data_IF_750007688258
#
_entry.id   IF_750007688258
#
_cell.length_a   1.000
_cell.length_b   1.000
_cell.length_c   1.000
_cell.angle_alpha   90.00
_cell.angle_beta   90.00
_cell.angle_gamma   90.00
#
_symmetry.space_group_name_H-M   'P 1'
#
loop_
_entity.id
_entity.type
_entity.pdbx_description
1 polymer ?
#
# COMPACT_ATOMS: atom_id res chain seq x y z
N UNK A 1 48.73 -10.64 37.55
CA UNK A 1 48.11 -9.23 37.81
C UNK A 1 47.51 -8.27 36.54
N UNK A 2 46.36 -7.85 37.19
CA UNK A 2 45.34 -6.99 36.71
C UNK A 2 45.57 -5.48 36.38
N UNK A 3 45.13 -4.52 35.70
CA UNK A 3 44.40 -3.63 35.48
C UNK A 3 44.24 -2.84 34.12
N UNK A 4 43.18 -2.49 34.32
CA UNK A 4 42.00 -1.79 34.33
C UNK A 4 40.88 -1.67 33.46
N UNK A 5 39.47 -1.98 32.95
CA UNK A 5 38.43 -1.46 32.70
C UNK A 5 38.01 -0.24 32.46
N UNK A 6 37.62 0.21 31.52
CA UNK A 6 36.17 0.94 31.71
C UNK A 6 36.48 1.81 30.48
N UNK A 7 35.62 1.79 29.08
CA UNK A 7 35.20 2.82 28.10
C UNK A 7 33.28 2.83 28.59
N UNK A 8 33.39 4.10 28.52
CA UNK A 8 31.97 4.50 29.85
C UNK A 8 30.57 4.31 28.23
N UNK A 9 29.70 3.46 28.85
CA UNK A 9 28.26 3.85 27.74
C UNK A 9 28.01 5.14 27.86
N UNK A 10 27.72 6.12 26.39
CA UNK A 10 27.18 7.04 26.74
C UNK A 10 25.37 6.87 26.47
N UNK A 11 24.66 6.50 27.49
CA UNK A 11 23.09 6.87 27.87
C UNK A 11 22.61 8.04 27.40
N UNK A 12 21.82 8.44 26.68
CA UNK A 12 21.54 9.89 26.01
C UNK A 12 20.03 10.15 27.23
N UNK A 13 20.52 11.43 28.15
CA UNK A 13 19.83 11.70 28.81
C UNK A 13 19.90 13.25 28.51
N UNK A 14 18.84 13.60 28.33
CA UNK A 14 18.32 15.68 28.46
C UNK A 14 19.19 16.52 27.59
N UNK A 15 18.70 16.45 26.70
CA UNK A 15 18.99 18.26 26.39
C UNK A 15 18.89 19.23 26.73
N UNK A 16 19.55 20.12 27.15
CA UNK A 16 19.35 21.82 27.92
C UNK A 16 19.87 22.84 27.15
N UNK A 17 19.28 23.59 26.48
CA UNK A 17 19.37 24.89 25.28
C UNK A 17 20.42 25.71 25.71
N UNK A 18 20.87 26.10 26.68
CA UNK A 18 22.03 27.05 26.97
C UNK A 18 23.31 26.84 26.65
N UNK A 19 23.98 26.14 26.14
CA UNK A 19 25.31 25.65 25.19
C UNK A 19 25.41 26.02 24.08
N UNK A 20 25.46 27.27 23.67
CA UNK A 20 25.99 27.14 21.94
C UNK A 20 26.63 28.93 21.98
N UNK A 21 26.92 29.65 22.97
CA UNK A 21 27.66 30.69 23.21
C UNK A 21 28.96 30.80 23.31
N UNK A 22 29.80 29.72 22.79
CA UNK A 22 31.67 29.83 22.76
C UNK A 22 32.19 28.88 22.06
N UNK A 23 31.82 29.00 20.98
CA UNK A 23 32.37 28.02 19.63
C UNK A 23 32.13 28.54 18.05
N UNK A 24 33.28 29.76 18.02
CA UNK A 24 33.91 30.42 17.03
C UNK A 24 33.49 29.65 15.39
N UNK A 25 32.59 28.67 15.63
CA UNK A 25 32.39 28.11 13.77
C UNK A 25 31.07 29.26 13.44
N UNK A 26 31.72 29.60 12.37
CA UNK A 26 30.22 30.31 11.11
C UNK A 26 29.23 29.38 11.42
N UNK A 27 28.14 29.81 11.62
CA UNK A 27 27.29 29.50 10.78
C UNK A 27 26.75 28.96 9.36
N UNK A 28 27.34 27.59 9.06
CA UNK A 28 26.39 27.40 7.58
C UNK A 28 25.51 28.10 7.32
N UNK A 29 25.43 28.90 5.87
CA UNK A 29 24.50 29.82 5.65
C UNK A 29 23.33 29.24 5.68
N UNK A 30 22.02 29.53 6.22
CA UNK A 30 20.81 29.27 6.05
C UNK A 30 20.31 29.05 4.37
N UNK A 31 20.46 27.54 4.07
CA UNK A 31 20.18 27.22 2.79
C UNK A 31 18.36 28.49 2.63
N UNK A 32 18.49 29.26 1.94
CA UNK A 32 17.39 29.90 1.92
C UNK A 32 16.38 29.23 1.07
N UNK A 33 15.51 28.89 1.94
CA UNK A 33 14.10 28.44 1.09
C UNK A 33 14.15 29.78 0.43
N UNK A 34 14.10 29.50 -1.14
CA UNK A 34 13.55 30.36 -2.18
C UNK A 34 12.45 31.25 -1.66
N UNK A 35 11.86 32.34 -2.11
CA UNK A 35 10.67 32.58 -1.83
C UNK A 35 9.87 31.47 -2.39
N UNK A 36 8.81 31.13 -2.36
CA UNK A 36 8.02 30.57 -3.08
C UNK A 36 6.90 31.87 -3.99
N UNK A 37 7.27 31.93 -5.53
CA UNK A 37 7.06 33.51 -5.62
C UNK A 37 5.48 32.49 -6.37
N UNK A 38 4.41 33.12 -5.37
CA UNK A 38 3.14 32.58 -4.98
C UNK A 38 2.69 32.96 -6.65
N UNK A 39 2.82 33.31 -7.98
CA UNK A 39 2.70 33.65 -8.89
C UNK A 39 1.60 32.87 -10.05
N UNK A 40 1.04 31.51 -9.08
CA UNK A 40 0.05 30.94 -9.89
C UNK A 40 -0.71 31.00 -8.47
N UNK A 41 -2.29 31.50 -8.89
CA UNK A 41 -3.38 31.04 -8.27
C UNK A 41 -3.84 29.57 -8.21
N UNK A 42 -3.24 28.62 -8.77
CA UNK A 42 -3.41 27.31 -8.89
C UNK A 42 -2.16 26.53 -8.22
N UNK A 43 -1.33 27.13 -7.54
CA UNK A 43 -0.24 26.36 -6.78
C UNK A 43 -0.67 25.27 -6.13
N UNK A 44 -0.97 24.18 -6.17
CA UNK A 44 -1.21 23.02 -5.85
C UNK A 44 0.10 22.47 -4.59
N UNK A 45 -0.08 22.42 -3.37
CA UNK A 45 0.61 21.69 -2.53
C UNK A 45 0.67 20.70 -2.06
N UNK A 46 1.58 19.41 -1.09
CA UNK A 46 1.01 18.91 -0.27
C UNK A 46 0.59 17.49 -1.57
N UNK A 47 -0.28 16.71 -0.99
CA UNK A 47 -0.85 15.46 -1.56
C UNK A 47 -1.24 15.46 -2.87
N UNK A 48 -2.43 16.99 -2.99
CA UNK A 48 -2.55 17.14 -4.20
C UNK A 48 -1.43 17.19 -5.55
N UNK A 49 -0.16 18.06 -4.65
CA UNK A 49 0.99 18.26 -5.71
C UNK A 49 1.16 16.90 -6.07
N UNK A 50 2.05 16.15 -5.21
CA UNK A 50 2.18 14.80 -4.94
C UNK A 50 1.62 13.78 -6.26
N UNK A 51 0.18 13.81 -5.98
CA UNK A 51 -0.66 13.41 -7.15
C UNK A 51 -0.80 13.49 -8.46
N UNK A 52 -0.73 15.08 -8.68
CA UNK A 52 -0.91 15.77 -9.65
C UNK A 52 0.76 15.02 -10.80
N UNK A 53 2.12 15.53 -9.93
CA UNK A 53 3.06 15.38 -10.03
C UNK A 53 3.51 13.96 -10.37
N UNK A 54 2.76 12.84 -9.39
CA UNK A 54 3.14 11.42 -10.24
C UNK A 54 2.79 11.21 -11.36
N UNK A 55 1.43 11.26 -11.90
CA UNK A 55 0.55 11.46 -12.72
C UNK A 55 0.74 11.61 -13.90
N UNK A 56 1.31 13.23 -13.59
CA UNK A 56 2.05 13.77 -14.64
C UNK A 56 3.73 13.11 -15.56
N UNK A 57 4.13 12.67 -14.58
CA UNK A 57 5.18 11.96 -14.63
C UNK A 57 5.03 10.85 -15.65
N UNK A 58 3.91 10.01 -15.42
CA UNK A 58 4.18 8.60 -16.01
C UNK A 58 2.94 8.63 -16.97
N UNK A 59 2.62 9.80 -17.33
CA UNK A 59 1.53 10.38 -18.51
C UNK A 59 2.36 11.59 -19.85
N UNK A 60 3.08 11.66 -19.40
CA UNK A 60 3.94 12.39 -19.96
C UNK A 60 3.61 13.69 -21.20
N UNK A 61 3.59 13.41 -22.56
CA UNK A 61 3.36 14.79 -23.36
C UNK A 61 1.88 13.55 -24.29
N UNK A 62 1.42 12.73 -23.59
CA UNK A 62 0.06 11.87 -23.74
C UNK A 62 -1.17 12.94 -23.15
N UNK A 63 -2.39 12.54 -24.13
CA UNK A 63 -3.80 13.41 -23.53
C UNK A 63 -3.59 12.79 -22.58
N UNK A 64 -4.51 13.85 -21.55
CA UNK A 64 -5.54 13.38 -20.35
C UNK A 64 -6.80 11.98 -20.66
N UNK A 65 -6.23 10.68 -20.19
CA UNK A 65 -7.52 10.13 -20.32
C UNK A 65 -8.14 8.80 -19.25
N UNK A 66 -8.82 9.30 -18.74
CA UNK A 66 -9.13 8.08 -17.48
C UNK A 66 -9.88 6.91 -17.88
N UNK A 67 -9.50 6.02 -17.30
CA UNK A 67 -10.46 4.85 -17.53
C UNK A 67 -10.58 3.62 -16.32
N UNK A 68 -12.12 3.85 -16.12
CA UNK A 68 -12.69 2.79 -14.81
C UNK A 68 -12.58 1.45 -15.31
N UNK A 69 -12.20 0.92 -14.10
CA UNK A 69 -12.30 -0.86 -14.59
C UNK A 69 -12.72 -0.70 -12.97
N UNK A 70 -14.02 -1.60 -12.87
CA UNK A 70 -14.85 -2.72 -11.76
C UNK A 70 -14.89 -3.95 -12.29
N UNK A 71 -15.40 -4.85 -11.24
CA UNK A 71 -15.81 -5.76 -11.04
C UNK A 71 -15.84 -6.60 -12.14
N UNK A 72 -14.51 -7.26 -11.91
CA UNK A 72 -13.63 -8.08 -13.08
C UNK A 72 -13.65 -9.10 -12.16
N UNK A 73 -14.09 -10.66 -12.98
CA UNK A 73 -14.76 -11.91 -12.08
C UNK A 73 -13.49 -12.68 -12.45
N UNK A 74 -12.79 -13.10 -13.25
CA UNK A 74 -11.62 -13.13 -13.60
C UNK A 74 -10.36 -12.94 -14.54
N UNK A 75 -9.08 -13.44 -14.22
CA UNK A 75 -7.66 -13.14 -14.81
C UNK A 75 -7.57 -12.20 -16.39
N UNK A 76 -8.57 -13.16 -17.28
CA UNK A 76 -8.37 -12.94 -18.83
C UNK A 76 -9.15 -11.92 -19.12
N UNK A 77 -10.19 -11.49 -18.26
CA UNK A 77 -11.20 -10.58 -18.43
C UNK A 77 -10.59 -9.40 -17.91
N UNK A 78 -9.98 -9.10 -16.63
CA UNK A 78 -8.75 -8.20 -16.29
C UNK A 78 -8.25 -7.78 -17.12
N UNK A 79 -7.12 -8.56 -17.47
CA UNK A 79 -6.16 -8.81 -18.75
C UNK A 79 -6.78 -7.94 -20.15
N UNK A 80 -7.47 -8.36 -20.47
CA UNK A 80 -8.42 -7.72 -21.83
C UNK A 80 -8.96 -6.06 -21.56
N UNK A 81 -9.55 -5.94 -19.74
CA UNK A 81 -10.61 -4.82 -19.70
C UNK A 81 -9.31 -4.05 -19.74
N UNK A 82 -7.79 -3.79 -19.28
CA UNK A 82 -7.06 -2.95 -19.31
C UNK A 82 -6.08 -2.95 -20.44
N UNK A 83 -5.87 -3.76 -20.97
CA UNK A 83 -5.45 -3.70 -22.19
C UNK A 83 -6.16 -3.31 -23.57
N UNK A 84 -7.50 -3.24 -23.31
CA UNK A 84 -8.49 -2.57 -24.48
C UNK A 84 -8.34 -0.96 -23.85
N UNK A 85 -8.52 -0.97 -22.67
CA UNK A 85 -8.40 0.64 -21.90
C UNK A 85 -7.29 1.36 -22.56
N UNK A 86 -6.11 0.78 -22.64
CA UNK A 86 -4.92 1.48 -22.73
C UNK A 86 -4.89 1.74 -24.73
N UNK A 87 -5.18 0.52 -24.97
CA UNK A 87 -5.31 0.46 -26.75
C UNK A 87 -6.42 1.45 -27.26
N UNK A 88 -7.42 2.07 -26.18
CA UNK A 88 -7.92 3.55 -26.21
C UNK A 88 -7.26 4.82 -26.05
N UNK A 89 -6.35 4.94 -25.61
CA UNK A 89 -5.96 5.43 -24.91
C UNK A 89 -5.75 6.06 -23.84
N UNK A 90 -5.69 5.55 -22.66
CA UNK A 90 -6.08 5.49 -21.60
C UNK A 90 -3.97 6.03 -20.66
N UNK A 91 -4.61 6.91 -19.93
CA UNK A 91 -3.51 7.14 -19.65
C UNK A 91 -3.23 7.32 -17.58
N UNK A 92 -4.62 6.87 -17.36
CA UNK A 92 -4.48 6.20 -15.89
C UNK A 92 -5.97 5.24 -16.00
N UNK A 93 -5.65 4.21 -15.19
CA UNK A 93 -6.61 3.12 -14.65
C UNK A 93 -7.16 3.23 -13.66
N UNK A 94 -8.62 3.22 -13.18
CA UNK A 94 -8.79 3.33 -11.72
C UNK A 94 -9.72 2.15 -12.02
N UNK A 95 -8.69 1.41 -10.40
CA UNK A 95 -9.31 -0.02 -10.47
C UNK A 95 -10.44 0.00 -8.92
N UNK A 96 -11.32 -0.53 -8.91
CA UNK A 96 -12.25 -0.91 -7.90
C UNK A 96 -12.48 -2.43 -7.92
N UNK A 97 -12.80 -3.16 -6.91
CA UNK A 97 -13.84 -4.15 -6.89
C UNK A 97 -13.98 -4.27 -5.83
N UNK A 98 -15.17 -4.49 -6.05
CA UNK A 98 -16.28 -4.65 -4.60
C UNK A 98 -15.76 -5.87 -3.98
N UNK A 99 -16.06 -5.73 -2.76
CA UNK A 99 -16.44 -7.20 -1.62
C UNK A 99 -15.09 -7.06 -0.48
N UNK A 100 -15.82 -7.27 0.46
CA UNK A 100 -14.80 -7.79 1.96
C UNK A 100 -14.84 -9.28 2.25
N UNK A 101 -14.11 -10.19 1.55
CA UNK A 101 -13.81 -11.77 1.39
C UNK A 101 -12.78 -12.40 2.05
N UNK A 102 -13.02 -13.47 3.23
CA UNK A 102 -12.02 -14.04 3.57
C UNK A 102 -10.30 -14.39 3.45
N UNK A 103 -10.71 -14.47 1.78
CA UNK A 103 -9.89 -14.94 0.98
C UNK A 103 -8.81 -13.85 0.51
N UNK A 104 -8.94 -12.38 0.34
CA UNK A 104 -9.05 -11.29 0.26
C UNK A 104 -8.25 -10.82 1.65
N UNK A 105 -8.78 -11.03 3.08
CA UNK A 105 -7.91 -10.84 4.07
C UNK A 105 -6.82 -11.94 4.46
N UNK A 106 -6.81 -13.30 3.60
CA UNK A 106 -5.64 -14.14 4.19
C UNK A 106 -4.77 -14.01 3.04
N UNK A 107 -4.80 -13.16 2.02
CA UNK A 107 -3.61 -13.12 1.33
C UNK A 107 -3.01 -11.97 1.56
N UNK A 108 -3.78 -10.77 1.88
CA UNK A 108 -2.98 -9.76 2.48
C UNK A 108 -2.03 -10.38 4.02
N UNK A 109 -3.05 -11.39 4.84
CA UNK A 109 -2.30 -11.83 6.00
C UNK A 109 -0.75 -11.92 5.62
N UNK A 110 -1.12 -13.33 4.82
CA UNK A 110 0.21 -13.74 3.93
C UNK A 110 1.12 -13.33 3.62
N UNK A 111 0.78 -12.37 2.93
CA UNK A 111 1.72 -11.53 1.98
C UNK A 111 2.88 -10.32 2.78
N UNK A 112 2.03 -9.82 4.06
CA UNK A 112 2.47 -8.71 4.32
C UNK A 112 2.76 -9.42 5.79
N UNK A 113 2.94 -10.31 5.78
CA UNK A 113 3.45 -11.64 7.12
C UNK A 113 2.82 -10.88 8.59
N UNK A 114 1.67 -10.75 8.85
CA UNK A 114 0.53 -10.34 10.03
C UNK A 114 -0.39 -11.31 10.53
N UNK A 115 -1.08 -11.26 11.86
CA UNK A 115 -1.05 -12.33 12.51
C UNK A 115 -3.08 -12.34 11.61
N UNK A 116 -3.56 -13.01 11.47
CA UNK A 116 -4.91 -13.25 11.12
C UNK A 116 -6.07 -12.05 11.83
N UNK A 117 -5.50 -11.89 13.55
CA UNK A 117 -6.19 -11.06 14.27
C UNK A 117 -6.27 -9.55 13.90
N UNK A 118 -5.23 -9.23 13.04
CA UNK A 118 -4.74 -8.02 12.52
C UNK A 118 -5.33 -7.40 11.63
N UNK A 119 -5.87 -8.44 10.49
CA UNK A 119 -6.45 -7.96 9.39
C UNK A 119 -7.63 -7.96 9.72
N UNK A 120 -8.51 -8.24 10.44
CA UNK A 120 -10.01 -8.25 11.08
C UNK A 120 -10.38 -7.02 12.05
N UNK A 121 -11.31 -6.50 11.83
CA UNK A 121 -11.70 -5.65 12.63
C UNK A 121 -13.13 -6.10 13.14
N UNK A 122 -13.00 -5.92 14.57
CA UNK A 122 -13.74 -5.92 15.69
C UNK A 122 -15.12 -5.11 15.57
N UNK A 123 -15.64 -4.85 14.55
CA UNK A 123 -16.61 -3.82 14.60
C UNK A 123 -17.39 -3.32 16.10
N UNK A 124 -18.17 -2.23 15.87
CA UNK A 124 -18.80 -2.35 17.33
C UNK A 124 -20.12 -2.40 16.90
N UNK A 125 -20.69 -3.62 18.23
CA UNK A 125 -21.39 -4.23 17.98
C UNK A 125 -21.32 -5.89 17.59
N UNK A 126 -19.97 -6.16 16.66
CA UNK A 126 -19.66 -7.32 16.95
C UNK A 126 -19.73 -8.27 18.04
N UNK A 127 -19.97 -9.55 18.25
CA UNK A 127 -20.07 -10.15 19.54
C UNK A 127 -18.06 -11.22 19.07
N UNK A 128 -17.52 -11.17 20.31
CA UNK A 128 -16.46 -12.03 20.34
C UNK A 128 -16.49 -13.12 19.54
N UNK A 129 -17.43 -14.16 19.39
CA UNK A 129 -17.71 -14.83 18.79
C UNK A 129 -18.24 -14.63 16.97
N UNK A 130 -18.43 -13.94 16.82
CA UNK A 130 -18.48 -13.51 15.31
C UNK A 130 -17.13 -13.37 14.95
N UNK A 131 -16.20 -12.47 15.64
CA UNK A 131 -15.24 -12.12 15.48
C UNK A 131 -14.21 -12.84 15.35
N UNK A 132 -13.93 -14.23 16.11
CA UNK A 132 -13.61 -15.03 16.17
C UNK A 132 -13.98 -16.12 15.21
N UNK A 133 -14.94 -16.23 14.95
CA UNK A 133 -15.56 -17.30 13.45
C UNK A 133 -14.67 -16.50 12.09
N UNK A 134 -14.49 -15.40 11.84
CA UNK A 134 -14.20 -14.53 10.95
C UNK A 134 -12.56 -14.96 11.08
N UNK A 135 -12.06 -14.74 12.07
CA UNK A 135 -10.41 -14.26 12.46
C UNK A 135 -10.27 -16.71 12.17
N UNK A 136 -11.35 -17.23 12.72
CA UNK A 136 -10.73 -19.17 12.11
C UNK A 136 -11.27 -19.13 10.32
N UNK A 137 -11.96 -18.53 10.17
CA UNK A 137 -12.43 -18.43 8.36
C UNK A 137 -11.03 -18.19 8.14
N UNK A 138 -10.25 -17.04 8.11
CA UNK A 138 -8.57 -16.71 7.46
C UNK A 138 -7.85 -17.57 8.02
N UNK A 139 -7.91 -18.02 9.11
CA UNK A 139 -6.86 -18.83 9.77
C UNK A 139 -6.68 -20.06 8.90
N UNK A 140 -7.93 -20.74 8.44
CA UNK A 140 -8.18 -21.95 7.91
C UNK A 140 -7.87 -21.93 6.68
N UNK A 141 -7.77 -20.90 5.67
CA UNK A 141 -7.84 -20.87 4.42
C UNK A 141 -6.64 -20.61 4.46
N UNK A 142 -5.65 -19.99 5.67
CA UNK A 142 -3.59 -20.81 5.77
C UNK A 142 -3.05 -21.45 6.19
N UNK A 143 -3.43 -22.42 6.64
CA UNK A 143 -3.49 -23.20 6.86
C UNK A 143 -2.73 -24.58 6.47
N UNK A 144 -2.99 -24.83 5.07
CA UNK A 144 -2.33 -25.43 3.73
C UNK A 144 -0.87 -25.11 3.79
N UNK A 145 -0.81 -23.45 4.40
CA UNK A 145 0.37 -23.10 3.70
C UNK A 145 1.66 -22.35 5.04
N UNK A 146 0.90 -23.05 6.15
CA UNK A 146 1.78 -23.22 7.50
C UNK A 146 3.31 -23.80 7.27
N UNK A 147 4.08 -23.31 7.54
CA UNK A 147 5.85 -23.94 7.24
C UNK A 147 5.68 -25.05 8.73
N UNK A 148 5.51 -25.98 8.79
CA UNK A 148 6.05 -26.78 10.34
C UNK A 148 7.19 -26.61 10.33
N UNK A 149 7.87 -26.12 11.06
CA UNK A 149 9.62 -26.28 11.58
C UNK A 149 9.85 -27.90 11.81
N UNK A 150 11.16 -28.10 11.22
CA UNK A 150 11.63 -29.44 11.54
C UNK A 150 11.61 -29.67 13.36
N UNK A 151 11.32 -30.91 13.85
CA UNK A 151 11.60 -31.67 15.08
C UNK A 151 12.23 -30.98 15.77
N UNK A 152 13.00 -30.38 15.71
CA UNK A 152 14.52 -30.07 16.48
C UNK A 152 14.78 -28.55 16.81
N UNK A 153 13.32 -27.18 16.66
CA UNK A 153 13.37 -26.11 16.92
C UNK A 153 12.09 -26.29 18.43
N UNK A 154 12.44 -25.69 18.82
CA UNK A 154 11.93 -24.96 19.65
C UNK A 154 10.46 -24.88 19.33
N UNK A 155 9.16 -25.68 20.20
CA UNK A 155 7.72 -24.83 19.86
C UNK A 155 7.12 -23.40 19.80
N UNK A 156 8.21 -22.34 20.48
CA UNK A 156 7.23 -20.98 20.83
C UNK A 156 8.23 -20.84 19.29
N UNK A 157 9.19 -20.95 18.33
CA UNK A 157 9.02 -21.33 16.96
C UNK A 157 8.41 -21.30 15.63
N UNK A 158 7.64 -22.38 16.26
CA UNK A 158 6.72 -23.00 14.59
C UNK A 158 5.36 -22.36 14.96
N UNK A 159 4.29 -21.50 15.81
CA UNK A 159 3.26 -20.80 15.60
C UNK A 159 3.28 -20.07 15.27
N UNK A 160 4.41 -19.15 14.46
CA UNK A 160 4.20 -17.64 13.76
C UNK A 160 4.81 -17.72 12.37
N UNK A 161 5.45 -18.65 12.08
CA UNK A 161 6.36 -18.98 10.94
C UNK A 161 5.79 -18.93 9.22
N UNK A 162 5.05 -17.91 9.35
CA UNK A 162 4.46 -17.49 7.96
C UNK A 162 5.69 -17.48 6.85
N UNK A 163 5.83 -18.16 5.59
CA UNK A 163 7.07 -18.23 4.71
C UNK A 163 7.96 -16.84 4.85
N UNK A 164 9.20 -17.40 4.75
CA UNK A 164 10.30 -15.98 4.57
C UNK A 164 9.79 -15.19 3.64
N UNK A 165 10.30 -14.09 3.44
CA UNK A 165 10.20 -13.06 2.06
C UNK A 165 10.79 -13.88 1.10
N UNK A 166 9.91 -13.95 -0.02
CA UNK A 166 11.17 -14.40 -1.10
C UNK A 166 10.28 -16.08 -1.48
N UNK A 167 9.50 -16.40 -0.69
CA UNK A 167 8.56 -17.75 -0.68
C UNK A 167 7.31 -16.84 -2.34
N UNK A 168 7.09 -17.67 -3.50
CA UNK A 168 6.28 -17.62 -4.25
C UNK A 168 5.19 -17.53 -3.27
N UNK A 169 4.11 -16.31 -3.59
CA UNK A 169 2.71 -16.90 -2.87
C UNK A 169 1.92 -17.92 -3.16
N UNK A 170 1.29 -18.15 -2.14
CA UNK A 170 0.42 -19.66 -2.62
C UNK A 170 -0.84 -19.24 -3.37
N UNK A 171 -0.81 -20.12 -4.58
CA UNK A 171 -2.01 -19.88 -5.13
C UNK A 171 -3.23 -20.67 -4.26
N UNK A 172 -3.85 -19.10 -3.12
CA UNK A 172 -4.90 -19.09 -2.60
C UNK A 172 -5.94 -19.47 -3.31
N UNK A 173 -6.91 -19.45 -3.26
CA UNK A 173 -8.19 -19.62 -3.99
C UNK A 173 -9.60 -18.53 -4.24
N UNK A 174 -8.25 -17.55 -4.26
CA UNK A 174 -8.65 -15.77 -4.18
C UNK A 174 -8.73 -15.00 -5.59
N UNK A 175 -10.00 -15.65 -6.36
CA UNK A 175 -9.98 -15.41 -8.19
C UNK A 175 -9.81 -13.75 -8.13
N UNK A 176 -10.79 -13.07 -7.50
CA UNK A 176 -11.01 -11.15 -7.43
C UNK A 176 -9.79 -11.39 -7.53
N UNK A 177 -8.79 -11.60 -6.27
CA UNK A 177 -7.67 -10.57 -6.17
C UNK A 177 -6.40 -11.36 -7.14
N UNK A 178 -6.67 -12.65 -7.98
CA UNK A 178 -5.73 -12.72 -8.75
C UNK A 178 -6.12 -12.24 -10.20
N UNK A 179 -7.66 -11.44 -10.47
CA UNK A 179 -8.20 -10.45 -10.93
C UNK A 179 -7.74 -9.33 -10.66
N UNK A 180 -7.71 -8.50 -9.57
CA UNK A 180 -6.71 -7.24 -9.75
C UNK A 180 -5.61 -7.62 -9.70
N UNK A 181 -4.21 -8.67 -9.51
CA UNK A 181 -3.04 -8.89 -9.79
C UNK A 181 -3.10 -8.75 -11.30
N UNK A 182 -3.98 -9.59 -12.00
CA UNK A 182 -3.70 -9.38 -13.32
C UNK A 182 -4.06 -8.04 -14.19
N UNK A 183 -4.83 -7.38 -13.73
CA UNK A 183 -5.19 -5.83 -13.74
C UNK A 183 -4.18 -5.02 -13.89
N UNK A 184 -3.40 -4.86 -12.41
CA UNK A 184 -2.59 -4.24 -12.31
C UNK A 184 -0.99 -4.46 -12.30
N UNK A 185 -0.43 -5.76 -13.08
CA UNK A 185 0.60 -6.33 -13.88
C UNK A 185 0.02 -6.18 -15.37
N UNK A 186 -0.72 -5.67 -15.85
CA UNK A 186 -1.10 -5.59 -17.01
C UNK A 186 -1.29 -3.91 -17.32
N UNK A 187 -1.51 -3.15 -16.01
CA UNK A 187 -1.27 -1.37 -16.26
C UNK A 187 0.43 -1.03 -16.24
N UNK A 188 1.14 -2.30 -15.42
CA UNK A 188 2.21 -1.79 -15.12
C UNK A 188 3.53 -2.39 -16.60
N UNK A 189 3.06 -3.66 -16.64
CA UNK A 189 3.65 -3.68 -17.87
C UNK A 189 3.76 -2.80 -19.10
N UNK A 190 2.70 -1.87 -18.95
CA UNK A 190 2.19 -1.33 -20.57
C UNK A 190 2.62 0.54 -19.87
N UNK A 191 3.41 0.11 -18.87
CA UNK A 191 3.48 1.77 -18.52
C UNK A 191 2.54 2.97 -18.09
N UNK A 192 2.10 1.88 -17.55
CA UNK A 192 0.67 2.85 -17.85
C UNK A 192 -0.04 3.04 -16.29
N UNK A 193 -0.01 4.13 -15.81
CA UNK A 193 -0.39 4.72 -14.42
C UNK A 193 -1.96 3.88 -14.24
N UNK A 194 -1.84 3.17 -12.62
CA UNK A 194 -3.43 3.24 -12.01
C UNK A 194 -3.24 2.99 -10.47
N UNK A 195 -4.48 3.79 -10.41
CA UNK A 195 -4.65 4.30 -8.93
C UNK A 195 -6.03 3.37 -8.54
N UNK A 196 -6.19 2.95 -7.41
CA UNK A 196 -6.91 1.68 -7.12
C UNK A 196 -7.21 2.13 -5.55
N UNK A 197 -8.86 1.23 -5.14
CA UNK A 197 -9.14 1.56 -3.95
C UNK A 197 -9.76 0.35 -3.64
N UNK A 198 -9.93 -0.64 -1.83
CA UNK A 198 -10.89 -1.43 -1.71
C UNK A 198 -9.84 -2.60 -1.46
N UNK A 199 -10.17 -3.26 -0.63
CA UNK A 199 -9.70 -4.57 -0.31
C UNK A 199 -9.09 -5.37 -1.13
N UNK A 200 -9.83 -5.80 -1.86
CA UNK A 200 -9.12 -7.06 -3.29
C UNK A 200 -8.18 -6.45 -4.11
N UNK A 201 -8.50 -5.05 -4.30
CA UNK A 201 -7.86 -4.00 -4.96
C UNK A 201 -6.42 -4.37 -4.16
N UNK A 202 -6.59 -3.78 -3.20
CA UNK A 202 -5.15 -3.86 -2.48
C UNK A 202 -4.01 -5.26 -2.46
N UNK A 203 -5.35 -6.58 -1.87
CA UNK A 203 -4.63 -7.96 -2.01
C UNK A 203 -3.60 -7.86 -3.22
N UNK A 204 -4.38 -7.73 -4.54
CA UNK A 204 -3.76 -7.69 -5.86
C UNK A 204 -2.67 -6.98 -5.76
N UNK A 205 -2.52 -5.64 -5.03
CA UNK A 205 -1.04 -4.73 -5.83
C UNK A 205 -0.39 -5.81 -4.47
N UNK A 206 -0.75 -5.89 -3.76
CA UNK A 206 0.86 -6.75 -2.91
C UNK A 206 1.08 -7.41 -3.44
N UNK A 207 0.20 -9.09 -3.92
CA UNK A 207 0.75 -9.59 -4.90
C UNK A 207 1.81 -9.43 -6.30
N UNK A 208 1.01 -8.79 -6.65
CA UNK A 208 1.91 -7.79 -7.77
C UNK A 208 3.44 -7.63 -7.28
N UNK A 209 3.82 -7.00 -6.14
CA UNK A 209 4.27 -6.35 -5.23
C UNK A 209 5.63 -7.38 -4.92
N UNK A 210 4.89 -8.80 -4.43
CA UNK A 210 6.07 -10.10 -4.26
C UNK A 210 6.31 -10.60 -5.27
N UNK A 211 6.11 -10.49 -6.46
CA UNK A 211 6.31 -11.27 -7.71
C UNK A 211 6.82 -10.19 -8.86
N UNK A 212 6.65 -8.93 -9.35
CA UNK A 212 7.53 -7.47 -9.60
C UNK A 212 7.47 -6.51 -8.52
N UNK A 213 8.79 -6.06 -8.20
CA UNK A 213 9.00 -4.70 -7.66
C UNK A 213 9.24 -3.70 -8.15
N UNK A 214 8.99 -3.95 -9.30
CA UNK A 214 8.95 -2.29 -10.48
C UNK A 214 7.04 -1.56 -10.50
N UNK A 215 6.47 -2.73 -10.88
CA UNK A 215 5.18 -2.84 -10.76
C UNK A 215 4.95 -1.39 -9.85
N UNK A 216 5.48 -1.65 -8.47
CA UNK A 216 5.09 -0.81 -7.81
C UNK A 216 5.47 1.04 -7.92
N UNK A 217 5.92 1.38 -9.16
CA UNK A 217 6.09 2.89 -9.31
C UNK A 217 4.63 2.78 -10.47
N UNK A 218 4.28 2.13 -11.06
CA UNK A 218 2.66 1.87 -11.96
C UNK A 218 1.69 2.38 -11.24
N UNK A 219 1.56 2.23 -9.51
CA UNK A 219 0.41 1.92 -8.77
C UNK A 219 0.70 2.79 -7.85
N UNK A 220 -0.83 3.12 -7.29
CA UNK A 220 -1.04 4.20 -6.37
C UNK A 220 -2.42 4.14 -5.38
N UNK A 221 -2.51 3.92 -3.96
CA UNK A 221 -3.55 3.48 -3.56
C UNK A 221 -3.84 5.20 -3.35
N UNK A 222 -5.49 4.59 -3.55
CA UNK A 222 -6.29 6.16 -4.01
C UNK A 222 -5.97 7.17 -2.39
N UNK A 223 -6.71 6.19 -1.43
CA UNK A 223 -6.28 7.08 0.06
C UNK A 223 -5.71 6.06 1.15
N UNK A 224 -5.20 6.38 1.91
CA UNK A 224 -5.19 6.03 3.30
C UNK A 224 -6.63 5.33 3.80
N UNK A 225 -6.67 3.66 4.73
CA UNK A 225 -7.73 3.00 5.09
C UNK A 225 -7.96 3.02 6.60
N UNK A 226 -9.26 3.20 6.94
CA UNK A 226 -9.26 2.18 8.16
C UNK A 226 -8.76 0.74 8.90
N UNK A 227 -9.48 0.28 7.81
CA UNK A 227 -9.52 -1.30 7.67
C UNK A 227 -8.28 -1.68 7.87
N UNK A 228 -8.02 -2.14 8.64
CA UNK A 228 -6.47 -3.05 9.43
C UNK A 228 -5.99 -4.47 8.59
N UNK A 229 -6.64 -5.23 7.40
CA UNK A 229 -6.19 -5.19 6.35
C UNK A 229 -5.35 -4.22 4.76
N UNK A 230 -6.18 -3.51 4.55
CA UNK A 230 -5.66 -2.30 3.71
C UNK A 230 -4.75 -2.22 4.64
N UNK A 231 -4.63 -1.43 5.65
CA UNK A 231 -3.31 -0.57 6.03
C UNK A 231 -2.17 -1.39 6.06
N UNK A 232 -2.27 -2.95 6.64
CA UNK A 232 -1.16 -3.90 6.61
C UNK A 232 -0.71 -3.90 5.27
N UNK A 233 -1.85 -4.13 3.72
CA UNK A 233 -1.21 -3.74 2.54
C UNK A 233 -0.71 -3.07 2.23
N UNK A 234 -1.17 -1.33 2.84
CA UNK A 234 -0.44 -0.16 2.68
C UNK A 234 0.73 -0.32 3.34
N UNK A 235 1.25 -0.87 4.23
CA UNK A 235 2.77 -0.47 4.82
C UNK A 235 3.30 -1.73 4.22
N UNK A 236 3.19 -2.61 3.81
CA UNK A 236 3.99 -4.08 2.90
C UNK A 236 3.98 -3.60 1.55
N UNK A 237 3.18 -2.68 0.85
CA UNK A 237 3.61 -1.69 -0.71
C UNK A 237 4.70 -0.70 0.14
N UNK A 238 4.62 -0.13 1.06
CA UNK A 238 5.49 0.73 1.03
C UNK A 238 5.08 2.78 0.12
N UNK A 239 4.06 1.89 -0.39
CA UNK A 239 3.60 3.38 -1.02
C UNK A 239 3.00 4.03 -0.31
N UNK A 240 2.92 4.83 -0.35
CA UNK A 240 2.36 6.82 0.40
C UNK A 240 0.99 7.07 -0.28
N UNK A 241 -0.61 6.54 0.09
CA UNK A 241 -1.63 7.01 -0.61
C UNK A 241 -2.11 8.20 -1.20
N UNK A 242 -2.31 8.43 -2.54
CA UNK A 242 -2.68 9.47 -3.36
C UNK A 242 -3.14 10.78 -1.86
N UNK A 243 -4.26 10.23 -1.01
CA UNK A 243 -5.00 11.25 0.38
C UNK A 243 -4.66 10.80 1.11
N UNK A 244 -5.43 11.23 2.57
CA UNK A 244 -5.33 10.61 3.64
C UNK A 244 -7.15 10.82 4.11
N UNK A 245 -8.18 10.34 3.58
CA UNK A 245 -9.26 10.72 4.00
C UNK A 245 -9.89 9.43 5.12
N UNK A 246 -9.34 8.14 5.24
CA UNK A 246 -9.47 7.54 6.55
C UNK A 246 -10.87 6.58 6.33
N UNK A 247 -11.01 6.07 4.84
CA UNK A 247 -11.82 5.32 4.50
C UNK A 247 -12.05 4.20 4.78
N UNK A 248 -12.95 3.09 4.71
CA UNK A 248 -13.02 1.51 4.87
C UNK A 248 -12.69 0.66 3.67
N UNK A 249 -12.68 1.66 2.52
CA UNK A 249 -12.74 1.04 1.09
C UNK A 249 -13.88 0.26 0.68
N UNK A 250 -14.72 0.13 0.97
CA UNK A 250 -16.47 -0.45 0.95
C UNK A 250 -16.66 -0.06 -0.53
N UNK A 251 -16.20 0.92 -0.91
CA UNK A 251 -16.97 1.35 -2.48
C UNK A 251 -16.07 2.23 -3.16
N UNK A 252 -16.49 2.39 -4.50
CA UNK A 252 -15.56 3.44 -4.89
C UNK A 252 -15.48 4.99 -4.71
N UNK A 253 -16.11 5.25 -3.31
CA UNK A 253 -16.03 6.61 -2.99
C UNK A 253 -15.33 7.42 -2.95
N UNK A 254 -13.89 6.49 -2.23
CA UNK A 254 -12.38 7.32 -2.34
C UNK A 254 -11.92 7.50 -3.71
N UNK A 255 -11.63 6.67 -4.46
CA UNK A 255 -11.52 6.44 -6.03
C UNK A 255 -11.96 7.65 -6.50
N UNK A 256 -13.05 8.12 -6.36
CA UNK A 256 -14.15 8.85 -7.11
C UNK A 256 -13.76 10.07 -6.43
N UNK A 257 -13.85 10.67 -5.42
CA UNK A 257 -12.92 11.80 -4.61
C UNK A 257 -11.82 12.38 -5.26
N UNK A 258 -10.66 11.20 -5.12
CA UNK A 258 -9.10 11.55 -5.68
C UNK A 258 -9.43 11.85 -7.21
N UNK A 259 -9.97 11.45 -7.97
CA UNK A 259 -10.46 11.37 -9.61
C UNK A 259 -10.84 13.12 -9.55
N UNK A 260 -11.91 13.20 -8.70
CA UNK A 260 -12.77 14.65 -8.58
C UNK A 260 -11.44 15.37 -8.35
N UNK A 261 -11.02 15.17 -7.57
CA UNK A 261 -9.89 16.06 -6.80
C UNK A 261 -8.82 16.38 -8.30
N UNK A 262 -8.21 15.28 -8.83
CA UNK A 262 -7.12 15.21 -9.90
C UNK A 262 -7.97 16.53 -11.01
N UNK A 263 -8.68 16.12 -11.69
CA UNK A 263 -10.11 16.98 -12.91
C UNK A 263 -10.11 18.53 -12.06
N UNK A 264 -9.74 18.76 -11.05
CA UNK A 264 -9.19 20.58 -10.17
C UNK A 264 -8.28 21.17 -10.35
N UNK A 265 -6.85 19.37 -10.37
CA UNK A 265 -5.40 20.26 -10.00
C UNK A 265 -4.68 20.04 -11.51
N UNK A 266 -5.24 19.19 -12.28
CA UNK A 266 -4.77 18.83 -14.13
C UNK A 266 -5.91 18.76 -14.62
N UNK A 267 -6.87 20.15 -15.25
CA UNK A 267 -7.78 19.95 -16.22
C UNK A 267 -7.46 19.57 -17.50
N UNK A 268 -8.28 18.84 -18.05
CA UNK A 268 -8.24 18.23 -19.63
C UNK A 268 -8.20 19.87 -20.28
#
# INVERSE_FOLDING_TARGET
>A
MPNASASLRCRSRGFSLDRWRSCGLACPPANYASPVTNDDPHAVTGDLARLRDWWAERRGDRERSIAWIHDLENEDEARNAVNRAIDSGATLIALHIDGDDSASRATIAFVANVPTTDVVEQQPGTSDHAWMEAVAEIRDLLEPYRVVPPDDSSVDSAAHAFPAPGVPAPNLPAPRVHSAQAAITSAAQRETAIIFDGLIAHAGAALVSTNDSRAREWMLPATSSTDPAIRAAQSFLDIEPATHFGTNGDDATSLRAVLSLLDVVDPA
#
